data_IF_501822591208
#
_entry.id   IF_501822591208
#
_cell.length_a   1.000
_cell.length_b   1.000
_cell.length_c   1.000
_cell.angle_alpha   90.00
_cell.angle_beta   90.00
_cell.angle_gamma   90.00
#
_symmetry.space_group_name_H-M   'P 1'
#
loop_
_entity.id
_entity.type
_entity.pdbx_description
1 polymer ?
#
# COMPACT_ATOMS: atom_id res chain seq x y z
N UNK A 1 28.05 47.18 29.10
CA UNK A 1 26.53 46.56 29.21
C UNK A 1 26.71 46.05 27.68
N UNK A 2 27.33 44.33 27.49
CA UNK A 2 27.00 43.88 26.55
C UNK A 2 25.68 43.48 26.02
N UNK A 3 25.09 43.80 25.14
CA UNK A 3 23.59 43.52 24.52
C UNK A 3 23.58 42.04 24.62
N UNK A 4 23.81 41.08 25.46
CA UNK A 4 23.29 39.50 25.12
C UNK A 4 22.63 38.78 23.84
N UNK A 5 23.18 39.10 23.02
CA UNK A 5 22.80 38.61 21.54
C UNK A 5 21.22 37.30 22.14
N UNK A 6 20.10 38.24 21.64
CA UNK A 6 19.18 37.08 22.31
C UNK A 6 18.71 36.20 21.26
N UNK A 7 18.85 34.88 21.79
CA UNK A 7 18.41 33.81 20.90
C UNK A 7 17.12 33.75 20.17
N UNK A 8 17.71 33.57 18.63
CA UNK A 8 16.13 33.37 18.07
C UNK A 8 16.05 32.34 17.21
N UNK A 9 14.52 31.85 16.87
CA UNK A 9 14.15 30.81 17.06
C UNK A 9 13.09 31.06 15.59
N UNK A 10 13.28 29.50 14.91
CA UNK A 10 12.47 29.51 13.88
C UNK A 10 11.72 27.69 13.99
N UNK A 11 10.71 28.16 13.53
CA UNK A 11 9.38 27.06 13.68
C UNK A 11 10.05 25.97 12.86
N UNK A 12 10.14 24.08 13.39
CA UNK A 12 10.46 23.57 12.48
C UNK A 12 9.33 23.00 11.25
N UNK A 13 9.95 22.37 9.97
CA UNK A 13 9.52 22.67 8.86
C UNK A 13 8.18 21.43 9.27
N UNK A 14 8.43 20.78 10.12
CA UNK A 14 7.68 18.99 9.63
C UNK A 14 6.93 19.25 11.21
N UNK A 15 5.84 19.91 11.62
CA UNK A 15 4.76 19.89 12.25
C UNK A 15 4.03 19.75 11.48
N UNK A 16 2.76 18.66 12.59
CA UNK A 16 1.28 18.78 12.31
C UNK A 16 0.64 18.90 14.08
N UNK A 17 -0.51 19.92 13.51
CA UNK A 17 -1.40 20.50 14.74
C UNK A 17 -3.23 19.57 14.33
N UNK A 18 -3.10 18.79 15.52
CA UNK A 18 -4.97 18.01 15.08
C UNK A 18 -5.44 18.21 16.50
N UNK A 19 -6.58 17.83 16.29
CA UNK A 19 -7.21 17.49 17.62
C UNK A 19 -7.34 16.02 18.06
N UNK A 20 -7.43 15.70 18.89
CA UNK A 20 -7.73 14.05 19.70
C UNK A 20 -8.44 13.97 21.01
N UNK A 21 -9.64 13.70 21.10
CA UNK A 21 -10.03 13.09 22.28
C UNK A 21 -10.20 14.17 23.35
N UNK A 22 -10.96 15.63 22.77
CA UNK A 22 -11.17 17.15 23.15
C UNK A 22 -9.45 18.20 23.00
N UNK A 23 -8.84 17.70 23.22
CA UNK A 23 -7.20 17.75 23.56
C UNK A 23 -6.68 18.54 21.84
N UNK A 24 -6.11 19.82 22.00
CA UNK A 24 -5.37 20.04 20.97
C UNK A 24 -4.00 19.75 21.15
N UNK A 25 -3.18 18.62 20.08
CA UNK A 25 -2.02 18.36 19.83
C UNK A 25 -1.03 18.84 18.56
N UNK A 26 0.11 19.54 19.06
CA UNK A 26 0.92 19.67 17.79
C UNK A 26 2.31 18.65 18.12
N UNK A 27 2.61 17.91 17.03
CA UNK A 27 3.37 17.20 16.75
C UNK A 27 4.85 17.43 16.27
N UNK A 28 5.97 16.99 16.44
CA UNK A 28 7.00 16.97 15.21
C UNK A 28 6.78 15.31 14.95
N UNK A 29 6.81 15.61 13.59
CA UNK A 29 7.28 14.20 13.07
C UNK A 29 8.23 13.44 13.21
N UNK A 30 9.25 14.36 12.55
CA UNK A 30 10.69 13.37 13.27
C UNK A 30 11.15 13.40 14.20
N UNK A 31 10.95 13.80 15.63
CA UNK A 31 11.62 14.17 16.58
C UNK A 31 10.22 13.29 17.44
N UNK A 32 9.45 13.15 16.68
CA UNK A 32 7.97 12.27 17.60
C UNK A 32 7.80 12.86 19.15
N UNK A 33 8.18 13.80 19.18
CA UNK A 33 7.55 15.24 20.02
C UNK A 33 6.03 15.36 19.89
N UNK A 34 5.44 15.02 20.96
CA UNK A 34 3.37 15.30 20.98
C UNK A 34 3.15 16.04 21.76
N UNK A 35 3.07 17.08 22.25
CA UNK A 35 2.25 17.94 23.46
C UNK A 35 1.01 18.35 22.62
N UNK A 36 0.63 17.74 24.17
CA UNK A 36 -0.77 18.82 24.39
C UNK A 36 -0.82 20.66 24.46
N UNK A 37 -1.21 21.37 23.78
CA UNK A 37 -1.17 22.52 24.17
C UNK A 37 -2.41 23.31 23.85
N UNK A 38 -2.20 24.61 24.34
CA UNK A 38 -3.16 25.63 24.20
C UNK A 38 -3.46 26.03 22.64
N UNK A 39 -4.63 26.24 22.06
CA UNK A 39 -4.51 26.66 20.22
C UNK A 39 -4.19 27.73 20.27
N UNK A 40 -3.71 29.03 20.97
CA UNK A 40 -2.92 29.76 20.91
C UNK A 40 -1.49 29.72 20.54
N UNK A 41 -1.12 28.42 21.14
CA UNK A 41 0.12 27.91 20.80
C UNK A 41 0.37 27.91 19.04
N UNK A 42 -0.43 27.60 18.24
CA UNK A 42 -0.34 27.36 16.65
C UNK A 42 0.10 28.98 16.42
N UNK A 43 -1.15 30.10 16.94
CA UNK A 43 -0.64 31.65 16.68
C UNK A 43 1.44 31.42 16.99
N UNK A 44 1.54 31.37 18.04
CA UNK A 44 3.04 31.71 18.56
C UNK A 44 3.77 30.64 17.52
N UNK A 45 3.61 29.70 17.13
CA UNK A 45 4.71 28.95 16.45
C UNK A 45 4.54 29.88 14.80
N UNK A 46 3.25 30.81 14.46
CA UNK A 46 3.27 30.96 13.50
C UNK A 46 4.00 32.61 13.75
N UNK A 47 4.37 33.20 14.72
CA UNK A 47 5.47 34.09 14.73
C UNK A 47 6.77 33.76 14.69
N UNK A 48 7.07 32.38 14.64
CA UNK A 48 8.36 32.27 14.61
C UNK A 48 8.96 31.20 12.68
N UNK A 49 8.33 31.65 11.80
CA UNK A 49 8.90 31.15 10.66
C UNK A 49 9.74 31.21 9.87
N UNK A 50 10.76 32.63 10.42
CA UNK A 50 11.92 32.61 9.87
C UNK A 50 12.52 32.53 11.54
N UNK A 51 13.95 32.52 11.24
CA UNK A 51 14.67 33.24 12.45
C UNK A 51 14.76 34.27 13.43
N UNK A 52 13.74 34.49 14.22
CA UNK A 52 12.99 35.60 14.84
C UNK A 52 13.68 35.85 16.42
N UNK A 53 13.52 36.63 16.45
CA UNK A 53 14.32 37.27 18.13
C UNK A 53 11.99 37.78 18.62
N UNK A 54 12.20 36.65 19.88
CA UNK A 54 10.77 36.64 20.69
C UNK A 54 10.62 37.84 20.86
N UNK A 55 10.90 38.90 21.06
CA UNK A 55 11.11 40.37 21.52
C UNK A 55 10.42 41.35 20.41
N UNK A 56 11.09 40.76 19.15
CA UNK A 56 10.64 41.33 17.53
C UNK A 56 9.39 40.38 17.44
N UNK A 57 8.92 39.33 17.53
CA UNK A 57 7.78 38.73 17.46
C UNK A 57 6.56 39.11 18.24
N UNK A 58 7.05 39.32 19.48
CA UNK A 58 5.99 40.47 20.53
C UNK A 58 5.54 41.15 19.93
N UNK A 59 6.23 42.23 19.45
CA UNK A 59 6.34 43.59 19.34
C UNK A 59 4.86 43.61 17.75
N UNK A 60 5.45 42.69 16.68
CA UNK A 60 5.06 42.58 15.76
C UNK A 60 3.36 41.80 16.06
N UNK A 61 2.95 40.99 16.91
CA UNK A 61 2.27 40.51 17.03
C UNK A 61 0.83 40.74 18.00
N UNK A 62 1.89 42.27 18.74
CA UNK A 62 1.04 43.08 20.19
C UNK A 62 0.91 41.70 21.26
N UNK A 63 1.35 40.86 21.10
CA UNK A 63 1.28 39.96 22.43
C UNK A 63 2.75 40.18 23.94
N UNK A 64 2.24 40.51 24.79
CA UNK A 64 3.25 40.09 25.62
C UNK A 64 4.35 39.77 25.88
N UNK A 65 5.65 40.46 25.83
CA UNK A 65 6.68 39.93 25.41
C UNK A 65 7.31 38.96 26.73
N UNK A 66 6.73 38.93 27.31
CA UNK A 66 7.08 37.39 28.67
C UNK A 66 6.31 36.49 28.26
N UNK A 67 5.49 36.68 27.76
CA UNK A 67 4.45 35.51 27.29
C UNK A 67 5.26 35.01 25.90
N UNK A 68 5.33 35.61 24.83
CA UNK A 68 6.01 35.14 23.66
C UNK A 68 7.75 34.66 24.50
N UNK A 69 7.89 34.96 25.18
CA UNK A 69 9.81 34.69 25.34
C UNK A 69 9.31 33.03 25.88
N UNK A 70 8.71 33.28 27.15
CA UNK A 70 8.09 32.36 27.59
C UNK A 70 7.63 30.71 27.09
N UNK A 71 6.87 31.23 25.94
CA UNK A 71 6.15 30.13 25.28
C UNK A 71 7.57 29.60 23.71
N UNK A 72 8.16 30.45 23.41
CA UNK A 72 9.38 30.37 21.85
C UNK A 72 10.18 29.35 23.48
N UNK A 73 10.59 29.61 24.59
CA UNK A 73 11.48 28.65 25.32
C UNK A 73 10.46 27.10 25.35
N UNK A 74 9.16 26.98 26.02
CA UNK A 74 8.77 26.13 26.01
C UNK A 74 8.73 25.19 24.43
N UNK A 75 8.00 25.88 24.02
CA UNK A 75 8.48 25.37 22.24
C UNK A 75 9.57 24.77 21.83
N UNK A 76 10.89 25.52 21.99
CA UNK A 76 11.91 25.21 21.89
C UNK A 76 11.90 23.58 23.11
N UNK A 77 11.85 23.81 23.94
CA UNK A 77 12.50 22.77 25.29
C UNK A 77 11.79 21.26 24.63
N UNK A 78 10.40 21.65 23.75
CA UNK A 78 9.56 20.25 23.32
C UNK A 78 9.92 19.96 21.89
N UNK A 79 10.85 20.66 21.48
CA UNK A 79 11.24 20.09 20.13
C UNK A 79 10.35 20.74 18.87
N UNK A 80 9.54 21.66 18.99
CA UNK A 80 8.52 22.73 17.82
C UNK A 80 9.36 23.70 17.24
N UNK A 81 10.33 24.55 18.11
CA UNK A 81 10.90 25.19 17.76
C UNK A 81 12.52 24.93 17.44
N UNK A 82 13.30 25.24 16.25
CA UNK A 82 14.46 25.18 16.27
C UNK A 82 15.54 26.42 16.88
N UNK A 83 16.37 26.36 17.85
CA UNK A 83 17.31 27.21 18.36
C UNK A 83 18.70 27.52 17.09
N UNK A 84 18.59 29.08 17.31
CA UNK A 84 20.27 29.52 16.28
C UNK A 84 21.60 29.48 16.81
N UNK A 85 21.41 28.71 17.51
CA UNK A 85 22.16 27.70 18.29
C UNK A 85 22.78 26.13 18.03
N UNK A 86 21.69 25.75 17.57
CA UNK A 86 21.25 24.40 17.27
C UNK A 86 21.79 23.67 15.85
N UNK A 87 22.73 23.69 15.48
CA UNK A 87 23.44 23.89 14.37
C UNK A 87 22.78 22.41 13.51
N UNK A 88 22.71 20.71 14.88
CA UNK A 88 22.70 19.46 14.74
C UNK A 88 20.81 19.06 14.08
N UNK A 89 20.11 20.46 14.46
CA UNK A 89 18.70 20.11 14.93
C UNK A 89 18.23 20.59 13.43
N UNK A 90 18.87 21.67 13.08
CA UNK A 90 18.73 22.73 11.76
C UNK A 90 18.81 21.73 10.71
N UNK A 91 20.15 21.59 10.78
CA UNK A 91 20.86 20.76 9.78
C UNK A 91 19.91 19.20 9.50
N UNK A 92 19.38 18.77 10.43
CA UNK A 92 18.29 17.74 10.32
C UNK A 92 16.92 17.92 9.91
N UNK A 93 16.44 19.11 10.21
CA UNK A 93 15.49 19.20 9.55
C UNK A 93 15.78 19.73 7.92
N UNK A 94 16.44 21.11 7.47
CA UNK A 94 16.69 21.17 6.64
C UNK A 94 17.41 19.94 5.49
N UNK A 95 17.94 18.70 5.71
CA UNK A 95 17.72 17.74 5.21
C UNK A 95 16.50 17.25 4.60
N UNK A 96 15.47 16.94 5.72
CA UNK A 96 13.90 16.42 5.91
C UNK A 96 13.29 17.24 4.93
N UNK A 97 13.38 18.20 5.05
CA UNK A 97 12.79 19.20 3.84
C UNK A 97 13.67 19.02 2.80
N UNK A 98 14.22 19.16 2.68
CA UNK A 98 14.99 19.10 1.41
C UNK A 98 14.41 17.79 0.46
N UNK A 99 14.88 16.58 1.45
CA UNK A 99 14.44 15.42 1.23
C UNK A 99 13.01 14.26 1.13
N UNK A 100 12.09 14.96 1.53
CA UNK A 100 10.94 14.83 1.61
C UNK A 100 9.68 15.85 1.15
N UNK A 101 10.09 17.23 0.96
CA UNK A 101 9.17 18.12 0.79
C UNK A 101 8.04 17.83 -0.50
N UNK A 102 8.71 17.15 -1.74
CA UNK A 102 8.03 16.93 -1.95
C UNK A 102 6.64 15.76 -2.33
N UNK A 103 6.73 15.26 -0.87
CA UNK A 103 5.79 14.11 -0.02
C UNK A 103 5.52 14.52 1.04
N UNK A 104 5.51 16.07 1.75
CA UNK A 104 5.43 16.59 2.55
C UNK A 104 4.14 17.17 2.79
N UNK A 105 3.09 17.57 3.73
CA UNK A 105 2.84 16.83 5.36
C UNK A 105 2.78 15.33 4.95
N UNK A 106 2.41 14.61 4.16
CA UNK A 106 1.70 12.91 4.34
C UNK A 106 2.63 12.09 4.80
N UNK A 107 3.64 12.10 3.61
CA UNK A 107 4.14 10.92 3.58
C UNK A 107 5.73 10.91 4.51
N UNK A 108 6.17 12.58 4.99
CA UNK A 108 7.02 12.50 5.90
C UNK A 108 6.41 11.99 7.46
N UNK A 109 5.23 12.52 7.66
CA UNK A 109 3.89 12.08 8.97
C UNK A 109 4.19 10.77 9.08
N UNK A 110 3.91 9.81 8.08
CA UNK A 110 3.47 8.94 7.81
C UNK A 110 4.77 7.88 8.14
N UNK A 111 5.72 8.64 7.52
CA UNK A 111 6.97 7.97 7.41
C UNK A 111 7.68 7.73 8.89
N UNK A 112 7.54 8.66 9.63
CA UNK A 112 8.11 9.10 11.06
C UNK A 112 7.46 8.53 12.33
N UNK A 113 5.95 8.63 11.88
CA UNK A 113 4.74 7.82 12.93
C UNK A 113 4.82 6.42 12.80
N UNK A 114 5.35 6.04 11.58
CA UNK A 114 5.01 4.04 12.00
C UNK A 114 6.61 3.40 12.02
N UNK A 115 7.62 4.11 12.20
CA UNK A 115 9.01 4.15 12.60
C UNK A 115 9.27 3.75 13.81
N UNK A 116 10.14 2.79 14.31
CA UNK A 116 10.21 2.57 15.98
C UNK A 116 9.23 2.23 16.81
N UNK A 117 7.93 1.56 16.34
CA UNK A 117 7.39 1.08 16.99
C UNK A 117 7.49 0.39 18.20
N UNK A 118 7.18 0.98 19.40
CA UNK A 118 7.77 0.22 21.18
C UNK A 118 6.47 -1.20 20.68
N UNK A 119 7.70 -2.33 20.77
CA UNK A 119 6.38 -4.00 20.82
C UNK A 119 6.75 -4.13 22.27
N UNK A 120 5.57 -3.62 22.39
CA UNK A 120 4.96 -4.30 23.90
C UNK A 120 4.43 -5.78 23.78
N UNK A 121 5.38 -6.51 25.21
CA UNK A 121 4.89 -7.79 25.40
C UNK A 121 3.49 -8.32 25.51
N UNK A 122 2.78 -7.49 24.68
CA UNK A 122 1.23 -7.12 24.47
C UNK A 122 0.65 -8.74 23.86
N UNK A 123 1.08 -9.98 23.39
CA UNK A 123 0.68 -10.80 22.86
C UNK A 123 -0.54 -11.59 23.84
N UNK A 124 -0.75 -11.61 25.34
CA UNK A 124 -1.88 -11.84 25.75
C UNK A 124 -2.86 -11.35 26.23
N UNK A 125 -2.77 -10.06 26.75
CA UNK A 125 -4.22 -9.26 26.50
C UNK A 125 -5.01 -9.57 25.34
N UNK A 126 -3.69 -8.97 23.88
CA UNK A 126 -4.93 -9.01 22.81
C UNK A 126 -5.15 -10.34 22.06
N UNK A 127 -4.33 -11.07 22.55
CA UNK A 127 -4.96 -12.85 22.54
C UNK A 127 -6.63 -12.56 23.36
N UNK A 128 -6.59 -12.59 24.58
CA UNK A 128 -7.72 -12.74 25.23
C UNK A 128 -8.86 -11.63 25.04
N UNK A 129 -8.76 -10.66 24.70
CA UNK A 129 -9.54 -9.68 24.00
C UNK A 129 -10.16 -10.37 22.38
N UNK A 130 -9.41 -10.67 21.76
CA UNK A 130 -9.94 -11.84 20.08
C UNK A 130 -10.17 -13.10 20.66
N UNK A 131 -10.55 -13.74 21.70
CA UNK A 131 -10.97 -14.82 22.19
C UNK A 131 -12.45 -14.18 23.01
N UNK A 132 -12.32 -12.98 23.44
CA UNK A 132 -14.04 -12.25 24.35
C UNK A 132 -14.43 -11.88 23.09
N UNK A 133 -14.02 -11.01 22.08
CA UNK A 133 -14.69 -10.26 21.50
C UNK A 133 -15.20 -10.97 19.97
N UNK A 134 -14.65 -12.00 19.78
CA UNK A 134 -14.63 -12.84 18.28
C UNK A 134 -13.76 -12.29 17.94
N UNK A 135 -13.76 -13.16 16.89
CA UNK A 135 -12.67 -13.07 15.61
C UNK A 135 -13.20 -12.55 14.17
N UNK A 136 -12.69 -11.55 13.21
CA UNK A 136 -12.75 -11.28 12.07
C UNK A 136 -12.97 -12.40 11.48
N UNK A 137 -14.17 -12.42 10.31
CA UNK A 137 -14.18 -13.60 9.48
C UNK A 137 -13.07 -13.55 8.66
N UNK A 138 -12.59 -15.18 8.48
CA UNK A 138 -11.70 -15.49 7.59
C UNK A 138 -11.93 -15.39 6.47
N UNK A 139 -13.01 -15.12 5.59
CA UNK A 139 -13.42 -14.73 4.44
C UNK A 139 -14.28 -13.76 3.92
N UNK A 140 -14.39 -12.99 3.25
CA UNK A 140 -15.37 -12.33 2.90
C UNK A 140 -16.38 -13.01 2.19
N UNK A 141 -17.99 -13.08 2.16
CA UNK A 141 -18.38 -13.80 0.97
C UNK A 141 -19.36 -13.15 0.45
N UNK A 142 -20.68 -12.93 -0.32
CA UNK A 142 -21.29 -12.65 -1.05
C UNK A 142 -22.50 -13.45 -1.22
N UNK A 143 -23.51 -14.20 -0.14
CA UNK A 143 -24.38 -15.51 -0.45
C UNK A 143 -25.33 -14.89 -1.28
N UNK A 144 -25.95 -13.67 -1.39
CA UNK A 144 -26.65 -13.41 -2.72
C UNK A 144 -26.36 -13.26 -4.34
N UNK A 145 -24.94 -13.19 -4.35
CA UNK A 145 -24.04 -13.15 -5.62
C UNK A 145 -24.49 -14.55 -6.43
N UNK A 146 -24.84 -14.11 -7.51
CA UNK A 146 -24.72 -15.37 -8.64
C UNK A 146 -23.37 -15.76 -8.79
N UNK A 147 -23.14 -17.26 -8.08
CA UNK A 147 -21.66 -17.74 -8.55
C UNK A 147 -20.95 -18.49 -9.91
N UNK A 148 -20.17 -17.94 -9.82
CA UNK A 148 -19.50 -18.91 -11.15
C UNK A 148 -18.25 -19.62 -10.67
N UNK A 149 -18.21 -21.09 -10.28
CA UNK A 149 -17.49 -21.71 -9.80
C UNK A 149 -16.26 -22.01 -10.79
N UNK A 150 -15.40 -22.14 -10.01
CA UNK A 150 -13.73 -22.10 -11.08
C UNK A 150 -13.30 -23.59 -10.97
N UNK A 151 -12.21 -23.55 -12.47
CA UNK A 151 -12.19 -25.16 -12.44
C UNK A 151 -10.95 -25.73 -11.15
N UNK A 152 -11.04 -26.67 -10.47
CA UNK A 152 -10.43 -27.26 -9.71
C UNK A 152 -9.13 -27.93 -10.34
N UNK A 153 -9.10 -28.46 -11.38
CA UNK A 153 -7.90 -29.15 -12.14
C UNK A 153 -6.96 -28.88 -12.02
N UNK A 154 -5.81 -28.98 -11.32
CA UNK A 154 -4.47 -28.45 -11.79
C UNK A 154 -3.78 -28.17 -12.99
N UNK A 155 -3.52 -26.88 -13.18
CA UNK A 155 -2.69 -26.53 -15.01
C UNK A 155 -1.05 -26.41 -13.90
N UNK A 156 -0.67 -27.34 -14.86
CA UNK A 156 1.16 -27.58 -14.29
C UNK A 156 1.69 -26.26 -14.48
N UNK A 157 2.34 -25.84 -13.18
CA UNK A 157 3.15 -24.72 -13.57
C UNK A 157 4.30 -25.27 -13.51
N UNK A 158 5.11 -26.05 -14.44
CA UNK A 158 6.10 -26.68 -14.65
C UNK A 158 7.37 -25.70 -14.80
N UNK A 159 7.21 -24.54 -15.18
CA UNK A 159 8.01 -23.93 -15.61
C UNK A 159 9.26 -23.80 -14.44
N UNK A 160 10.64 -23.74 -14.82
CA UNK A 160 11.69 -23.80 -13.58
C UNK A 160 11.70 -22.16 -13.17
N UNK A 161 11.66 -22.25 -11.41
CA UNK A 161 11.43 -21.53 -10.70
C UNK A 161 11.74 -20.06 -11.21
N UNK A 162 13.91 -20.42 -11.51
CA UNK A 162 14.58 -19.39 -12.36
C UNK A 162 14.23 -19.10 -13.68
N UNK A 163 13.50 -19.76 -14.43
CA UNK A 163 12.91 -19.34 -15.77
C UNK A 163 12.34 -18.60 -15.94
N UNK A 164 11.31 -18.79 -14.89
CA UNK A 164 10.03 -17.54 -14.49
C UNK A 164 10.55 -16.11 -14.44
N UNK A 165 10.93 -16.28 -13.24
CA UNK A 165 11.60 -15.26 -12.33
C UNK A 165 12.18 -14.39 -13.46
N UNK A 166 13.61 -14.50 -13.65
CA UNK A 166 13.82 -14.03 -15.17
C UNK A 166 13.09 -13.73 -15.77
N UNK A 167 12.10 -14.35 -16.74
CA UNK A 167 11.39 -14.06 -17.66
C UNK A 167 10.51 -12.95 -17.67
N UNK A 168 9.81 -13.09 -16.48
CA UNK A 168 9.07 -11.86 -15.63
C UNK A 168 8.99 -10.46 -16.29
N UNK A 169 8.36 -9.56 -17.27
CA UNK A 169 8.10 -8.47 -17.09
C UNK A 169 6.47 -7.67 -17.06
N UNK A 170 6.70 -6.67 -16.82
CA UNK A 170 4.99 -6.01 -17.10
C UNK A 170 4.78 -5.73 -18.37
N UNK A 171 3.70 -6.06 -18.86
CA UNK A 171 3.30 -5.63 -20.28
C UNK A 171 2.38 -4.70 -20.38
N UNK A 172 2.30 -4.26 -21.33
CA UNK A 172 1.84 -2.60 -21.52
C UNK A 172 0.39 -2.62 -22.80
N UNK A 173 1.01 -4.08 -23.53
CA UNK A 173 0.11 -4.48 -24.52
C UNK A 173 -0.62 -5.63 -24.60
N UNK A 174 -1.31 -5.91 -25.07
CA UNK A 174 -2.20 -7.57 -25.04
C UNK A 174 -2.72 -7.98 -26.52
N UNK A 175 -2.84 -8.86 -26.52
CA UNK A 175 -3.63 -9.57 -27.99
C UNK A 175 -4.77 -9.38 -27.86
N UNK A 176 -5.65 -9.41 -29.01
CA UNK A 176 -6.94 -9.34 -28.68
C UNK A 176 -7.66 -11.27 -28.84
N UNK A 177 -7.21 -11.85 -27.42
CA UNK A 177 -7.54 -13.65 -27.34
C UNK A 177 -8.32 -13.50 -25.89
N UNK A 178 -8.58 -14.10 -25.83
CA UNK A 178 -9.00 -14.48 -24.68
C UNK A 178 -7.89 -15.22 -23.69
N UNK A 179 -8.19 -14.81 -22.18
CA UNK A 179 -7.43 -16.41 -21.25
C UNK A 179 -8.42 -17.53 -21.23
N UNK A 180 -7.59 -18.32 -21.18
CA UNK A 180 -8.24 -19.66 -21.09
C UNK A 180 -8.90 -19.63 -19.36
N UNK A 181 -10.14 -20.23 -19.18
CA UNK A 181 -10.75 -20.24 -17.66
C UNK A 181 -9.99 -20.95 -16.76
N UNK A 182 -9.39 -21.88 -17.39
CA UNK A 182 -8.12 -22.79 -16.41
C UNK A 182 -7.29 -22.22 -15.94
N UNK A 183 -6.67 -21.10 -16.54
CA UNK A 183 -5.41 -19.97 -16.44
C UNK A 183 -6.11 -19.04 -15.63
N UNK A 184 -6.62 -18.73 -15.90
CA UNK A 184 -7.72 -17.61 -14.81
C UNK A 184 -7.47 -18.62 -13.25
N UNK A 185 -8.60 -19.69 -13.24
CA UNK A 185 -8.66 -20.19 -12.30
C UNK A 185 -7.50 -20.75 -11.36
N UNK A 186 -6.25 -20.62 -12.04
CA UNK A 186 -5.34 -21.13 -11.81
C UNK A 186 -4.22 -20.08 -10.84
N UNK A 187 -4.18 -18.78 -11.89
CA UNK A 187 -4.25 -17.73 -11.26
C UNK A 187 -4.15 -17.03 -9.93
N UNK A 188 -5.66 -17.00 -10.06
CA UNK A 188 -6.37 -16.85 -8.82
C UNK A 188 -5.95 -17.78 -7.68
N UNK A 189 -5.87 -19.07 -7.99
CA UNK A 189 -5.56 -19.98 -7.04
C UNK A 189 -4.64 -20.06 -6.32
N UNK A 190 -3.38 -19.77 -7.01
CA UNK A 190 -1.90 -19.79 -7.06
C UNK A 190 -1.56 -18.26 -6.29
N UNK A 191 -2.72 -17.30 -6.29
CA UNK A 191 -2.31 -15.88 -5.86
C UNK A 191 -2.06 -15.92 -4.22
N UNK A 192 -4.29 -16.09 -4.47
CA UNK A 192 -4.99 -15.49 -3.84
C UNK A 192 -5.95 -16.63 -2.93
N UNK A 193 -5.50 -18.13 -3.49
CA UNK A 193 -6.51 -19.16 -3.09
C UNK A 193 -5.21 -19.78 -1.47
N UNK A 194 -6.13 -20.41 -0.48
CA UNK A 194 -5.40 -21.01 0.60
C UNK A 194 -4.84 -22.23 0.14
N UNK A 195 -3.37 -21.89 0.21
CA UNK A 195 -2.21 -23.10 0.38
C UNK A 195 -2.29 -24.50 1.70
N UNK A 196 -2.65 -23.98 2.82
CA UNK A 196 -3.02 -24.65 4.37
C UNK A 196 -4.29 -23.81 5.18
N UNK A 197 -4.48 -24.81 6.50
CA UNK A 197 -4.80 -24.21 7.56
C UNK A 197 -3.83 -24.87 8.86
N UNK A 198 -3.66 -23.86 9.68
CA UNK A 198 -3.16 -23.91 10.83
C UNK A 198 -3.86 -24.04 12.19
N UNK A 199 -3.91 -24.41 12.78
CA UNK A 199 -4.67 -24.24 14.26
C UNK A 199 -2.85 -23.35 15.22
N UNK A 200 -3.72 -22.02 15.26
CA UNK A 200 -2.67 -21.12 16.45
C UNK A 200 -3.26 -21.10 17.70
N UNK A 201 -3.38 -21.58 18.35
CA UNK A 201 -3.67 -21.49 19.88
C UNK A 201 -5.28 -20.35 19.96
N UNK A 202 -4.29 -19.18 21.03
CA UNK A 202 -5.53 -18.25 21.20
C UNK A 202 -5.92 -17.57 19.76
N UNK A 203 -5.19 -17.55 18.57
CA UNK A 203 -5.42 -16.86 17.72
C UNK A 203 -6.60 -17.69 16.61
N UNK A 204 -6.57 -18.90 17.13
CA UNK A 204 -7.97 -19.69 16.14
C UNK A 204 -6.88 -20.40 14.75
N UNK A 205 -7.91 -20.84 13.66
CA UNK A 205 -7.46 -21.27 12.37
C UNK A 205 -6.80 -20.14 11.57
N UNK A 206 -5.66 -20.45 11.12
CA UNK A 206 -5.18 -19.27 10.18
C UNK A 206 -4.72 -19.68 8.79
N UNK A 207 -5.22 -19.29 7.84
CA UNK A 207 -4.97 -19.51 6.34
C UNK A 207 -3.84 -19.77 6.36
N UNK A 208 -3.05 -20.61 5.19
CA UNK A 208 -1.71 -20.23 4.49
C UNK A 208 -1.92 -20.00 3.24
N UNK A 209 -1.25 -18.93 2.61
CA UNK A 209 -1.15 -18.56 1.15
C UNK A 209 0.43 -18.99 0.54
N UNK A 210 0.27 -18.97 -0.87
CA UNK A 210 1.88 -19.31 -1.13
C UNK A 210 2.66 -17.96 -0.83
N UNK A 211 2.10 -16.25 -0.83
CA UNK A 211 2.62 -15.48 -0.44
C UNK A 211 2.44 -15.16 1.04
N UNK A 212 3.37 -14.70 1.52
CA UNK A 212 3.39 -14.35 2.97
C UNK A 212 2.44 -13.17 3.12
N UNK A 213 2.00 -13.41 4.32
CA UNK A 213 1.16 -12.19 5.48
C UNK A 213 1.79 -12.01 6.83
N UNK A 214 1.65 -10.76 7.24
CA UNK A 214 1.75 -10.62 8.28
C UNK A 214 0.84 -10.89 9.58
N UNK A 215 1.31 -11.94 10.38
CA UNK A 215 0.83 -12.53 11.57
C UNK A 215 -0.24 -13.21 10.66
N UNK A 216 -0.28 -14.10 9.45
CA UNK A 216 -1.33 -14.50 8.93
C UNK A 216 -2.76 -14.24 8.66
N UNK A 217 -2.86 -12.70 8.76
CA UNK A 217 -4.50 -12.36 8.94
C UNK A 217 -5.11 -12.07 7.69
N UNK A 218 -4.29 -12.15 6.79
CA UNK A 218 -4.88 -11.98 5.43
C UNK A 218 -6.07 -11.61 4.86
N UNK A 219 -5.71 -10.13 4.93
CA UNK A 219 -6.65 -8.76 5.06
C UNK A 219 -6.78 -8.42 3.35
N UNK A 220 -6.08 -8.89 2.69
CA UNK A 220 -6.46 -8.90 1.19
C UNK A 220 -7.40 -9.47 0.98
N UNK A 221 -8.32 -9.11 0.07
CA UNK A 221 -9.63 -9.45 -0.88
C UNK A 221 -8.87 -9.25 -2.81
N UNK A 222 -9.61 -10.03 -3.23
CA UNK A 222 -9.36 -9.41 -4.53
C UNK A 222 -10.53 -9.77 -5.56
N UNK A 223 -10.71 -8.62 -6.15
CA UNK A 223 -12.31 -8.13 -7.01
C UNK A 223 -11.30 -8.42 -8.49
N UNK A 224 -12.31 -8.95 -9.00
CA UNK A 224 -11.80 -9.87 -10.70
C UNK A 224 -12.88 -8.55 -11.42
N UNK A 225 -11.71 -7.84 -12.10
CA UNK A 225 -13.13 -7.39 -13.37
C UNK A 225 -12.61 -8.44 -14.99
N UNK A 226 -13.30 -9.05 -15.09
CA UNK A 226 -13.39 -9.87 -16.51
C UNK A 226 -13.55 -9.19 -17.30
N UNK A 227 -12.98 -8.92 -18.09
CA UNK A 227 -13.26 -8.82 -19.74
C UNK A 227 -13.39 -9.25 -21.05
N UNK A 228 -12.16 -10.55 -21.21
CA UNK A 228 -11.75 -11.69 -22.08
C UNK A 228 -11.80 -12.36 -21.75
N UNK A 229 -12.39 -13.88 -21.32
CA UNK A 229 -11.91 -14.67 -20.24
C UNK A 229 -13.00 -15.56 -20.98
N UNK A 230 -12.64 -17.13 -21.65
CA UNK A 230 -13.36 -17.69 -21.93
C UNK A 230 -14.36 -18.35 -21.05
N UNK A 231 -15.80 -18.88 -21.73
CA UNK A 231 -17.32 -19.02 -20.57
C UNK A 231 -16.92 -18.36 -19.52
N UNK A 232 -16.47 -16.96 -19.03
CA UNK A 232 -16.71 -15.79 -18.06
C UNK A 232 -17.45 -14.76 -18.99
N UNK A 233 -18.80 -14.66 -18.55
CA UNK A 233 -19.09 -13.35 -18.40
C UNK A 233 -18.57 -12.06 -18.56
N UNK A 234 -18.10 -11.12 -19.00
CA UNK A 234 -17.56 -9.33 -18.96
C UNK A 234 -18.50 -9.27 -17.41
N UNK A 235 -17.53 -8.54 -16.43
CA UNK A 235 -18.28 -7.91 -15.11
C UNK A 235 -17.22 -7.86 -14.18
N UNK A 236 -17.20 -7.38 -12.89
CA UNK A 236 -16.52 -7.49 -11.59
C UNK A 236 -17.31 -8.28 -10.69
N UNK A 237 -16.04 -9.15 -10.07
CA UNK A 237 -17.12 -10.08 -9.60
C UNK A 237 -15.47 -10.00 -7.89
N UNK A 238 -16.29 -10.84 -6.80
CA UNK A 238 -15.24 -10.82 -6.10
C UNK A 238 -14.86 -12.25 -6.08
N UNK A 239 -13.91 -12.55 -5.68
CA UNK A 239 -13.01 -13.89 -5.80
C UNK A 239 -13.10 -14.72 -4.24
N UNK A 240 -14.63 -15.94 -4.13
CA UNK A 240 -14.80 -16.36 -3.34
C UNK A 240 -13.82 -17.03 -2.42
N UNK A 241 -12.71 -16.79 -1.74
CA UNK A 241 -11.56 -17.85 -1.72
C UNK A 241 -12.02 -19.42 -1.04
N UNK A 242 -12.92 -19.32 0.00
CA UNK A 242 -13.95 -20.60 0.33
C UNK A 242 -13.59 -21.85 -0.61
N UNK A 243 -14.51 -20.62 -1.44
CA UNK A 243 -15.70 -22.19 -2.96
C UNK A 243 -14.78 -22.08 -3.54
N UNK A 244 -13.79 -21.14 -3.63
CA UNK A 244 -13.19 -21.32 -5.00
C UNK A 244 -13.92 -20.99 -6.38
N UNK A 245 -14.52 -19.95 -6.08
CA UNK A 245 -15.60 -19.14 -7.27
C UNK A 245 -15.30 -17.92 -7.67
N UNK A 246 -15.78 -17.23 -8.59
CA UNK A 246 -16.22 -15.79 -8.83
C UNK A 246 -17.83 -15.40 -8.34
N UNK A 247 -17.96 -14.59 -7.56
CA UNK A 247 -19.08 -14.13 -7.02
C UNK A 247 -19.47 -12.59 -7.54
N UNK A 248 -20.86 -12.21 -8.20
CA UNK A 248 -20.46 -11.35 -8.86
C UNK A 248 -21.25 -10.02 -8.28
N UNK A 249 -20.40 -8.72 -8.44
CA UNK A 249 -20.67 -7.77 -8.05
C UNK A 249 -21.33 -6.84 -8.54
N UNK A 250 -21.05 -6.79 -10.21
CA UNK A 250 -21.91 -5.70 -10.95
C UNK A 250 -21.25 -6.72 -12.64
N UNK A 251 -22.53 -6.40 -13.27
CA UNK A 251 -22.57 -7.10 -14.71
C UNK A 251 -21.98 -6.00 -15.56
N UNK A 252 -21.55 -6.37 -16.78
CA UNK A 252 -21.00 -5.56 -17.81
C UNK A 252 -19.59 -5.90 -17.91
N UNK A 253 -19.41 -5.32 -19.18
CA UNK A 253 -17.94 -4.60 -19.55
C UNK A 253 -17.42 -3.71 -18.70
N UNK A 254 -16.47 -3.60 -17.83
CA UNK A 254 -16.19 -2.30 -17.32
C UNK A 254 -14.67 -1.64 -17.69
N UNK A 255 -14.46 -2.92 -18.86
CA UNK A 255 -12.84 -1.92 -19.11
C UNK A 255 -12.54 -0.40 -19.34
N UNK A 256 -13.10 0.56 -19.88
CA UNK A 256 -13.31 1.67 -20.36
C UNK A 256 -13.02 2.55 -18.90
N UNK A 257 -13.91 1.79 -18.35
CA UNK A 257 -14.63 2.73 -16.79
C UNK A 257 -13.20 2.31 -16.17
N UNK A 258 -12.64 1.10 -15.67
CA UNK A 258 -11.43 0.97 -15.40
C UNK A 258 -10.39 1.53 -15.53
N UNK A 259 -10.00 1.59 -17.08
CA UNK A 259 -8.78 1.97 -17.76
C UNK A 259 -8.95 3.57 -16.99
N UNK A 260 -10.11 4.41 -17.43
CA UNK A 260 -10.52 5.46 -16.82
C UNK A 260 -9.75 6.31 -15.49
N UNK A 261 -9.94 5.34 -14.72
CA UNK A 261 -9.72 5.22 -13.22
C UNK A 261 -8.36 4.96 -13.20
N UNK A 262 -7.78 4.07 -13.95
CA UNK A 262 -6.38 3.81 -13.91
C UNK A 262 -5.70 5.28 -14.58
N UNK A 263 -5.85 6.04 -14.98
CA UNK A 263 -5.53 7.23 -15.38
C UNK A 263 -5.28 6.88 -17.06
N UNK A 264 -6.28 6.64 -17.63
CA UNK A 264 -6.18 6.14 -19.30
C UNK A 264 -5.07 5.02 -19.72
N UNK A 265 -4.58 4.47 -18.51
CA UNK A 265 -3.72 3.01 -18.18
C UNK A 265 -3.90 2.38 -19.61
N UNK A 266 -3.91 2.25 -20.98
CA UNK A 266 -4.34 1.57 -22.01
C UNK A 266 -4.34 -0.01 -21.78
N UNK A 267 -2.89 -0.62 -21.04
CA UNK A 267 -2.80 -1.68 -20.75
C UNK A 267 -4.30 -2.31 -19.71
N UNK A 268 -4.43 -1.56 -19.25
CA UNK A 268 -5.77 -2.05 -18.26
C UNK A 268 -7.33 -2.74 -19.20
N UNK A 269 -7.61 -1.42 -20.64
CA UNK A 269 -8.46 -1.53 -20.98
C UNK A 269 -8.16 -3.12 -22.05
N UNK A 270 -6.91 -3.64 -22.46
CA UNK A 270 -6.35 -4.31 -23.30
C UNK A 270 -6.28 -5.61 -22.94
N UNK A 271 -6.32 -5.67 -21.53
CA UNK A 271 -6.29 -6.84 -20.77
C UNK A 271 -7.58 -7.75 -20.61
N UNK A 272 -7.28 -9.44 -20.61
CA UNK A 272 -8.17 -10.10 -20.13
C UNK A 272 -8.98 -10.07 -19.00
N UNK A 273 -8.31 -9.55 -17.83
CA UNK A 273 -8.85 -9.46 -16.84
C UNK A 273 -7.93 -8.24 -16.10
N UNK A 274 -8.76 -7.58 -15.56
CA UNK A 274 -8.34 -6.91 -14.04
C UNK A 274 -8.22 -7.49 -12.36
N UNK A 275 -7.68 -7.28 -11.43
CA UNK A 275 -7.64 -8.06 -10.18
C UNK A 275 -7.41 -6.82 -9.61
N UNK A 276 -8.58 -5.71 -8.60
CA UNK A 276 -8.10 -4.79 -7.33
C UNK A 276 -8.23 -5.72 -6.56
N UNK A 277 -6.90 -5.22 -5.83
CA UNK A 277 -6.56 -5.69 -4.28
C UNK A 277 -7.09 -4.45 -3.16
N UNK A 278 -8.24 -5.05 -2.33
CA UNK A 278 -8.78 -4.40 -1.25
C UNK A 278 -7.95 -4.82 -0.08
N UNK A 279 -8.29 -3.92 1.20
CA UNK A 279 -7.87 -4.73 2.61
C UNK A 279 -8.88 -4.57 3.76
N UNK A 280 -9.60 -5.54 4.18
CA UNK A 280 -10.41 -5.39 4.85
C UNK A 280 -9.24 -5.42 6.41
N UNK A 281 -9.83 -3.59 6.41
CA UNK A 281 -8.74 -3.36 8.59
C UNK A 281 -9.08 -3.92 8.96
N UNK A 282 -9.84 -4.79 9.51
CA UNK A 282 -10.33 -4.95 10.84
C UNK A 282 -9.48 -6.86 10.80
N UNK A 283 -9.10 -7.16 9.83
CA UNK A 283 -8.77 -8.66 10.06
C UNK A 283 -6.86 -8.10 10.35
N UNK A 284 -6.62 -7.35 9.84
CA UNK A 284 -4.92 -6.78 10.46
C UNK A 284 -5.69 -5.87 11.61
N UNK A 285 -6.13 -5.15 11.80
CA UNK A 285 -5.99 -4.31 13.11
C UNK A 285 -5.97 -5.23 14.47
N UNK A 286 -7.40 -6.08 14.18
CA UNK A 286 -7.84 -7.50 15.68
C UNK A 286 -6.13 -7.43 16.19
N UNK A 287 -5.04 -7.53 15.41
CA UNK A 287 -3.87 -8.35 15.73
C UNK A 287 -3.02 -6.88 16.07
N UNK A 288 -2.75 -6.32 15.04
CA UNK A 288 -1.61 -4.85 15.13
C UNK A 288 -2.17 -3.47 15.02
N UNK A 289 -2.55 -3.12 16.71
CA UNK A 289 -3.60 -2.23 16.87
C UNK A 289 -2.33 -0.43 16.97
N UNK A 290 -1.60 -0.46 15.85
CA UNK A 290 -0.93 0.41 15.97
C UNK A 290 -0.52 1.24 14.44
N UNK A 291 -0.13 2.49 13.90
CA UNK A 291 -0.05 2.47 12.75
C UNK A 291 1.09 2.00 11.42
N UNK A 292 1.82 1.24 12.47
CA UNK A 292 2.60 0.27 11.09
C UNK A 292 2.16 -0.49 10.37
N UNK A 293 1.19 -1.27 11.26
CA UNK A 293 0.06 -2.18 10.31
C UNK A 293 -0.56 -1.96 8.64
N UNK A 294 -0.94 -0.50 8.94
CA UNK A 294 -0.79 -0.43 7.36
C UNK A 294 0.45 0.00 6.28
N UNK A 295 1.95 -0.04 6.85
CA UNK A 295 2.91 -0.69 6.17
C UNK A 295 2.86 -1.99 6.00
N UNK A 296 2.59 -2.86 7.13
CA UNK A 296 2.57 -4.59 6.77
C UNK A 296 1.48 -4.97 5.54
N UNK A 297 0.05 -4.07 5.02
CA UNK A 297 -1.21 -4.40 4.27
C UNK A 297 -0.19 -3.90 2.85
N UNK A 298 0.68 -2.87 2.44
CA UNK A 298 1.39 -2.46 1.94
C UNK A 298 2.16 -3.54 1.47
N UNK A 299 3.03 -3.87 2.08
CA UNK A 299 3.80 -5.06 1.97
C UNK A 299 3.34 -6.21 1.45
N UNK A 300 2.04 -6.62 2.34
CA UNK A 300 1.35 -7.50 1.74
C UNK A 300 1.05 -7.82 0.42
N UNK A 301 -0.05 -6.72 -0.19
CA UNK A 301 -0.29 -6.39 -1.26
C UNK A 301 0.62 -6.15 -2.37
N UNK A 302 2.14 -5.95 -2.03
CA UNK A 302 3.53 -6.11 -2.99
C UNK A 302 3.48 -7.81 -2.86
N UNK A 303 3.92 -8.69 -2.33
CA UNK A 303 3.85 -10.11 -2.08
C UNK A 303 3.17 -10.29 -2.91
N UNK A 304 1.53 -10.78 -2.92
CA UNK A 304 0.64 -11.20 -3.71
C UNK A 304 0.28 -10.84 -5.13
N UNK A 305 1.16 -9.41 -5.32
CA UNK A 305 1.15 -8.77 -6.80
C UNK A 305 2.36 -9.40 -7.47
N UNK A 306 3.62 -9.63 -6.77
CA UNK A 306 4.37 -10.49 -7.26
C UNK A 306 3.96 -12.40 -7.33
N UNK A 307 3.71 -12.41 -6.41
CA UNK A 307 2.87 -14.08 -6.80
C UNK A 307 2.17 -13.85 -7.97
N UNK A 308 1.25 -13.30 -8.39
CA UNK A 308 0.87 -13.08 -9.43
C UNK A 308 1.09 -13.27 -10.80
N UNK A 309 2.33 -12.14 -10.70
CA UNK A 309 3.07 -11.88 -11.99
C UNK A 309 3.61 -12.96 -11.86
N UNK A 310 4.28 -13.57 -11.26
CA UNK A 310 5.36 -15.23 -11.72
C UNK A 310 4.50 -15.98 -12.20
N UNK A 311 3.10 -16.23 -11.46
CA UNK A 311 2.60 -17.31 -11.70
C UNK A 311 1.62 -16.61 -13.13
N UNK A 312 1.10 -15.72 -13.16
CA UNK A 312 0.63 -15.46 -14.87
C UNK A 312 2.05 -15.62 -15.92
N UNK A 313 3.48 -14.83 -15.61
CA UNK A 313 4.58 -15.97 -16.29
C UNK A 313 4.47 -16.81 -16.98
N UNK A 314 4.36 -18.12 -15.81
CA UNK A 314 4.42 -19.11 -15.48
C UNK A 314 3.18 -19.90 -16.60
N UNK A 315 1.88 -19.24 -16.56
CA UNK A 315 1.11 -19.60 -17.41
C UNK A 315 1.18 -19.28 -19.20
N UNK A 316 2.47 -18.58 -19.08
CA UNK A 316 2.76 -17.57 -20.41
C UNK A 316 1.85 -16.96 -20.92
N UNK A 317 1.18 -15.98 -19.52
CA UNK A 317 0.57 -14.63 -19.74
C UNK A 317 1.12 -13.34 -19.51
N UNK A 318 0.48 -12.24 -19.76
CA UNK A 318 1.79 -10.97 -19.32
C UNK A 318 1.06 -10.05 -18.18
N UNK A 319 1.80 -10.07 -16.95
CA UNK A 319 1.15 -9.20 -15.90
C UNK A 319 1.42 -7.87 -16.28
N UNK A 320 0.26 -7.30 -15.14
CA UNK A 320 0.54 -5.44 -16.05
C UNK A 320 0.48 -5.34 -14.23
N UNK A 321 0.54 -4.22 -13.42
CA UNK A 321 0.44 -3.55 -12.26
C UNK A 321 0.72 -2.44 -11.95
N UNK A 322 -0.31 -1.78 -11.52
CA UNK A 322 -0.45 0.26 -11.19
C UNK A 322 -0.66 0.18 -9.98
N UNK A 323 -0.28 1.34 -9.25
CA UNK A 323 -0.72 2.22 -7.77
C UNK A 323 -0.98 3.40 -8.52
N UNK A 324 -0.85 3.47 -9.35
CA UNK A 324 -1.53 4.43 -10.06
C UNK A 324 -2.90 4.52 -10.65
N UNK A 325 -4.25 4.52 -9.42
CA UNK A 325 -5.77 5.01 -9.76
C UNK A 325 -6.31 5.57 -9.13
N UNK A 326 -7.74 6.47 -9.30
CA UNK A 326 -8.34 6.96 -8.63
C UNK A 326 -9.00 6.16 -7.15
N UNK A 327 -8.76 6.24 -6.15
CA UNK A 327 -9.36 5.01 -5.02
C UNK A 327 -10.97 5.52 -4.64
N UNK A 328 -11.23 5.66 -4.96
CA UNK A 328 -12.74 6.00 -4.42
C UNK A 328 -13.65 5.89 -5.46
N UNK A 329 -13.19 6.07 -6.62
CA UNK A 329 -13.86 5.31 -8.12
C UNK A 329 -14.18 3.98 -8.11
N UNK A 330 -12.70 3.60 -7.83
CA UNK A 330 -12.32 2.16 -7.85
C UNK A 330 -13.29 1.19 -6.97
N UNK A 331 -13.10 2.11 -5.78
CA UNK A 331 -13.81 1.29 -4.22
C UNK A 331 -15.84 1.99 -4.95
N UNK A 332 -16.08 2.81 -5.18
CA UNK A 332 -17.72 2.36 -5.70
C UNK A 332 -17.87 2.04 -7.18
N UNK A 333 -17.02 1.43 -7.77
CA UNK A 333 -16.88 0.27 -8.61
C UNK A 333 -17.56 -0.92 -8.25
N UNK A 334 -16.62 -1.63 -7.16
CA UNK A 334 -16.52 -2.53 -6.43
C UNK A 334 -17.66 -2.73 -5.28
N UNK A 335 -18.43 -1.56 -4.72
CA UNK A 335 -19.43 -1.66 -4.06
C UNK A 335 -18.59 -1.85 -2.64
N UNK A 336 -17.35 -1.60 -2.28
CA UNK A 336 -16.58 -0.99 -0.76
C UNK A 336 -16.63 0.22 -1.04
N UNK A 337 -16.05 0.45 0.45
CA UNK A 337 -15.73 1.96 1.08
C UNK A 337 -13.98 1.94 1.68
N UNK A 338 -13.70 3.19 1.06
CA UNK A 338 -12.03 3.34 1.76
C UNK A 338 -12.22 3.82 3.08
N UNK A 339 -12.84 3.74 4.23
CA UNK A 339 -12.87 3.51 5.54
C UNK A 339 -12.65 2.11 6.05
N UNK A 340 -12.87 0.88 5.86
CA UNK A 340 -13.13 -0.18 6.35
C UNK A 340 -12.56 -1.38 5.12
N UNK A 341 -12.42 -0.86 4.04
CA UNK A 341 -11.55 -1.94 2.78
C UNK A 341 -11.44 -0.80 1.36
N UNK A 342 -10.03 -0.20 1.84
CA UNK A 342 -9.94 0.37 0.88
C UNK A 342 -8.69 -0.26 -0.19
N UNK A 343 -8.72 0.24 -1.59
CA UNK A 343 -8.15 -0.09 -2.39
C UNK A 343 -6.92 0.18 -2.52
N UNK A 344 -6.11 -0.41 -2.69
CA UNK A 344 -4.60 -0.44 -2.39
C UNK A 344 -3.74 -0.69 -3.90
N UNK A 345 -4.06 -1.66 -4.85
CA UNK A 345 -3.36 -1.87 -5.95
C UNK A 345 -4.37 -2.78 -6.92
N UNK A 346 -3.95 -2.59 -8.20
CA UNK A 346 -4.11 -2.68 -9.52
C UNK A 346 -3.74 -4.14 -10.20
N UNK A 347 -3.42 -5.02 -10.49
CA UNK A 347 -2.87 -6.20 -11.05
C UNK A 347 -4.10 -5.86 -12.67
N UNK A 348 -3.14 -6.65 -13.48
CA UNK A 348 -3.82 -7.11 -14.88
C UNK A 348 -3.89 -8.19 -15.52
N UNK A 349 -3.79 -8.82 -16.22
CA UNK A 349 -3.12 -9.85 -17.15
C UNK A 349 -3.88 -9.74 -18.58
N UNK A 350 -3.02 -10.33 -19.66
CA UNK A 350 -3.52 -10.91 -20.78
C UNK A 350 -2.83 -11.32 -21.54
N UNK A 351 -3.11 -12.34 -22.31
CA UNK A 351 -2.25 -12.76 -23.55
C UNK A 351 -1.11 -11.56 -24.19
N UNK A 352 0.41 -11.67 -24.12
CA UNK A 352 0.93 -10.69 -24.43
C UNK A 352 1.23 -10.62 -26.08
N UNK A 353 0.98 -9.46 -26.44
CA UNK A 353 0.62 -8.59 -27.78
C UNK A 353 2.27 -9.27 -28.34
N UNK A 354 2.06 -9.60 -29.60
CA UNK A 354 3.90 -10.15 -30.15
C UNK A 354 3.80 -9.27 -31.77
N UNK A 355 4.96 -8.67 -32.30
CA UNK A 355 4.75 -8.32 -33.45
C UNK A 355 5.00 -9.39 -34.77
N UNK A 356 4.88 -9.04 -35.71
CA UNK A 356 4.87 -9.63 -37.01
C UNK A 356 5.92 -11.04 -37.43
N UNK A 357 6.93 -11.23 -36.23
CA UNK A 357 7.53 -12.25 -36.48
C UNK A 357 7.09 -13.42 -35.02
N UNK A 358 6.23 -12.73 -34.41
CA UNK A 358 5.28 -13.95 -32.98
C UNK A 358 6.68 -13.52 -32.10
N UNK A 359 7.29 -12.66 -31.75
CA UNK A 359 8.34 -11.86 -30.92
C UNK A 359 7.20 -11.40 -29.71
N UNK A 360 7.63 -11.32 -28.23
CA UNK A 360 6.51 -10.26 -27.63
C UNK A 360 6.74 -9.30 -27.72
N UNK A 361 6.19 -8.15 -27.66
CA UNK A 361 6.32 -7.11 -27.99
C UNK A 361 6.49 -6.23 -26.49
N UNK A 362 7.61 -5.28 -26.29
CA UNK A 362 8.03 -5.04 -25.12
C UNK A 362 7.84 -3.31 -24.83
N UNK A 363 6.68 -2.26 -24.52
CA UNK A 363 7.34 -0.84 -24.46
C UNK A 363 8.52 -0.47 -24.42
N UNK A 364 9.45 -1.21 -23.53
CA UNK A 364 10.62 -0.81 -22.97
C UNK A 364 11.58 -1.79 -23.57
N UNK A 365 12.87 -1.63 -24.37
CA UNK A 365 13.47 -2.88 -24.20
C UNK A 365 14.62 -2.99 -23.32
N UNK A 366 15.28 -3.90 -23.09
CA UNK A 366 16.56 -4.03 -22.01
C UNK A 366 17.21 -2.89 -21.96
N UNK A 367 17.74 -2.18 -21.28
CA UNK A 367 18.38 -1.11 -21.58
C UNK A 367 20.12 -1.23 -20.86
N UNK A 368 20.30 -2.29 -19.59
CA UNK A 368 22.12 -3.04 -19.85
C UNK A 368 21.48 -4.01 -18.26
N UNK A 369 21.95 -5.24 -18.72
CA UNK A 369 22.08 -6.55 -17.99
C UNK A 369 22.35 -7.20 -18.72
N UNK A 370 23.66 -7.45 -18.97
CA UNK A 370 24.41 -8.03 -19.77
C UNK A 370 23.66 -9.62 -20.30
N UNK A 371 22.83 -9.38 -21.70
CA UNK A 371 22.21 -10.75 -22.00
C UNK A 371 22.76 -11.82 -22.10
N UNK A 372 24.13 -12.26 -21.19
CA UNK A 372 24.72 -13.42 -21.04
C UNK A 372 23.75 -14.39 -20.02
N UNK A 373 23.08 -13.38 -18.98
CA UNK A 373 22.18 -13.63 -17.75
C UNK A 373 21.00 -14.87 -18.74
N UNK A 374 20.11 -14.48 -20.27
CA UNK A 374 19.39 -14.82 -20.53
C UNK A 374 19.87 -16.21 -21.43
N UNK A 375 20.70 -15.83 -21.87
CA UNK A 375 21.35 -17.12 -22.85
C UNK A 375 22.18 -18.35 -22.36
N UNK A 376 22.09 -18.48 -21.23
CA UNK A 376 22.00 -19.29 -19.85
C UNK A 376 20.87 -20.53 -20.28
N UNK A 377 19.01 -19.65 -20.70
CA UNK A 377 18.38 -20.78 -20.66
C UNK A 377 17.98 -20.74 -21.58
N UNK A 378 18.43 -20.34 -22.70
CA UNK A 378 18.10 -20.54 -24.24
C UNK A 378 18.90 -22.35 -24.69
N UNK A 379 19.83 -22.66 -24.35
CA UNK A 379 20.50 -23.89 -24.47
C UNK A 379 19.01 -25.08 -24.58
N UNK A 380 18.83 -25.46 -25.54
CA UNK A 380 18.07 -26.87 -26.05
C UNK A 380 19.53 -27.63 -25.67
N UNK A 381 19.51 -28.53 -24.90
CA UNK A 381 20.43 -30.01 -25.28
C UNK A 381 21.10 -30.33 -26.75
N UNK A 382 22.12 -29.61 -26.61
CA UNK A 382 23.53 -30.87 -27.57
C UNK A 382 24.40 -31.16 -27.29
N UNK A 383 24.85 -32.52 -26.91
CA UNK A 383 25.35 -33.65 -25.71
C UNK A 383 26.87 -33.28 -26.13
N UNK A 384 27.27 -33.84 -25.18
CA UNK A 384 28.51 -34.42 -24.48
C UNK A 384 28.93 -35.56 -23.84
#
# INVERSE_FOLDING_TARGET
MDSEKAMKFKTAGNIGCYWRDGEFLVRNHRTRANITADPLSAHVLGLFTEWTDPREAAQDSGLDVRSVENAATALHGAGLLLGEDDDGEEAADERLCARWGPWAPEGAAFHFATRNEEFADATDEIKDELVAGGRPALFTTYPEAERLFLPRSPVPLDSPFEKVLYARRTHRAFADRPIAREHLAALLSTSFGPKDFIAADQFGTLMLRTSPSGGARHELEAYVAVFDVEDVAPGVYHYGVRDHCLELVARGDHRERLASLCGDQQGVAQAGAAVVLTAVIDRLTAKYRHPRAYRVMLMNAGHLAQTFALTATALGLGPFQTAAFHDEGVEDLLGVDGITEPALYVLAVGTPAADAQGRVSHLHGPTTLDSARMTRFDGSGQGG
#
